data_IF_471869353793
#
_entry.id   IF_471869353793
#
_cell.length_a   1.000
_cell.length_b   1.000
_cell.length_c   1.000
_cell.angle_alpha   90.00
_cell.angle_beta   90.00
_cell.angle_gamma   90.00
#
_symmetry.space_group_name_H-M   'P 1'
#
loop_
_entity.id
_entity.type
_entity.pdbx_description
1 polymer ?
#
# COMPACT_ATOMS: atom_id res chain seq x y z
N UNK A 1 -12.85 6.24 8.25
CA UNK A 1 -13.29 5.94 7.20
C UNK A 1 -13.97 4.57 7.41
N UNK A 2 -15.16 3.99 7.20
CA UNK A 2 -15.50 2.52 7.63
C UNK A 2 -14.70 1.64 6.52
N UNK A 3 -13.73 0.70 6.91
CA UNK A 3 -13.20 -0.38 6.17
C UNK A 3 -14.78 -0.97 5.56
N UNK A 4 -15.07 -0.94 3.76
CA UNK A 4 -16.13 -1.68 3.48
C UNK A 4 -15.42 -2.76 2.43
N UNK A 5 -16.04 -3.61 2.15
CA UNK A 5 -15.88 -4.28 1.26
C UNK A 5 -14.81 -4.41 0.48
N UNK A 6 -15.41 -3.61 -0.43
CA UNK A 6 -14.54 -3.45 -1.57
C UNK A 6 -12.93 -2.71 -1.66
N UNK A 7 -13.05 -1.33 -0.55
CA UNK A 7 -11.87 -1.42 -0.10
C UNK A 7 -10.60 -2.82 0.48
N UNK A 8 -11.18 -3.28 1.00
CA UNK A 8 -10.60 -4.75 1.56
C UNK A 8 -10.01 -5.45 0.54
N UNK A 9 -10.85 -5.87 -0.60
CA UNK A 9 -10.54 -6.62 -1.80
C UNK A 9 -9.07 -5.79 -2.56
N UNK A 10 -9.43 -4.24 -2.25
CA UNK A 10 -8.54 -3.57 -3.27
C UNK A 10 -7.29 -3.84 -2.39
N UNK A 11 -7.15 -3.34 -1.07
CA UNK A 11 -5.73 -3.31 -0.29
C UNK A 11 -5.46 -4.43 -0.63
N UNK A 12 -5.84 -5.94 -0.72
CA UNK A 12 -5.52 -7.17 -0.68
C UNK A 12 -4.73 -7.10 -1.45
N UNK A 13 -5.43 -6.57 -2.91
CA UNK A 13 -5.05 -6.66 -4.60
C UNK A 13 -3.59 -6.16 -4.08
N UNK A 14 -3.60 -4.68 -3.74
CA UNK A 14 -2.15 -4.26 -3.38
C UNK A 14 -0.99 -4.93 -3.13
N UNK A 15 -1.46 -5.75 -1.67
CA UNK A 15 -0.79 -6.27 -1.05
C UNK A 15 0.11 -7.21 -1.81
N UNK A 16 -0.89 -8.26 -2.24
CA UNK A 16 -0.82 -9.37 -3.20
C UNK A 16 0.49 -9.51 -4.59
N UNK A 17 0.03 -8.27 -4.98
CA UNK A 17 0.85 -7.17 -6.10
C UNK A 17 2.34 -7.15 -5.35
N UNK A 18 2.56 -6.02 -4.48
CA UNK A 18 4.10 -5.82 -3.67
C UNK A 18 4.46 -7.00 -3.59
N UNK A 19 3.51 -8.54 -2.80
CA UNK A 19 4.64 -9.74 -2.23
C UNK A 19 5.31 -10.40 -3.68
N UNK A 20 4.31 -10.80 -4.57
CA UNK A 20 4.49 -11.12 -5.62
C UNK A 20 5.82 -10.83 -6.50
N UNK A 21 6.28 -9.38 -6.37
CA UNK A 21 7.52 -8.76 -6.70
C UNK A 21 8.31 -8.51 -5.74
N UNK A 22 7.93 -8.20 -4.17
CA UNK A 22 9.41 -8.11 -3.15
C UNK A 22 8.46 -8.44 -1.87
N UNK A 23 9.00 -10.14 -2.53
CA UNK A 23 8.85 -11.00 -1.35
C UNK A 23 9.15 -11.20 -0.03
N UNK A 24 10.07 -10.37 0.19
CA UNK A 24 10.81 -10.32 1.18
C UNK A 24 9.88 -9.17 2.42
N UNK A 25 9.36 -8.40 1.61
CA UNK A 25 8.29 -7.29 2.23
C UNK A 25 7.41 -8.08 3.21
N UNK A 26 6.81 -7.57 4.56
CA UNK A 26 5.64 -8.31 5.39
C UNK A 26 4.51 -7.25 5.70
N UNK A 27 3.38 -7.77 5.23
CA UNK A 27 2.60 -6.31 6.08
C UNK A 27 2.69 -6.13 7.37
N UNK A 28 2.95 -5.26 7.68
CA UNK A 28 2.91 -5.07 9.80
C UNK A 28 1.48 -4.85 10.03
N UNK A 29 0.73 -3.49 8.97
CA UNK A 29 -0.44 -2.88 9.43
C UNK A 29 -1.15 -2.35 8.75
N UNK A 30 -2.22 -2.13 8.91
CA UNK A 30 -3.14 -1.10 7.83
C UNK A 30 -3.89 -0.35 8.73
N UNK A 31 -3.63 0.81 8.55
CA UNK A 31 -4.56 2.28 9.38
C UNK A 31 -4.65 3.31 8.68
N UNK A 32 -5.55 4.17 9.37
CA UNK A 32 -6.15 5.46 8.87
C UNK A 32 -4.55 6.25 8.92
N UNK A 33 -4.57 7.73 7.70
CA UNK A 33 -3.44 8.42 7.75
C UNK A 33 -4.06 9.00 9.20
N UNK A 34 -2.88 9.20 10.27
CA UNK A 34 -3.10 11.12 10.98
C UNK A 34 -3.31 11.61 10.51
N UNK A 35 -2.88 12.42 8.93
CA UNK A 35 -2.85 13.46 8.83
C UNK A 35 -4.48 13.45 7.99
N UNK A 36 -4.93 12.70 7.09
CA UNK A 36 -6.16 12.41 6.62
C UNK A 36 -7.10 11.05 6.76
N UNK A 37 -7.98 11.18 7.80
CA UNK A 37 -8.66 10.03 7.42
C UNK A 37 -9.33 9.51 6.80
N UNK A 38 -9.97 10.08 5.61
CA UNK A 38 -10.10 9.24 4.46
C UNK A 38 -8.59 8.87 3.56
N UNK A 39 -7.35 9.11 3.79
CA UNK A 39 -6.36 7.73 3.20
C UNK A 39 -5.95 6.68 4.28
N UNK A 40 -5.72 5.60 3.67
CA UNK A 40 -5.54 4.34 4.39
C UNK A 40 -4.58 4.25 3.94
N UNK A 41 -3.12 3.86 4.99
CA UNK A 41 -1.95 3.79 4.87
C UNK A 41 -1.81 2.21 5.13
N UNK A 42 -1.49 1.33 4.11
CA UNK A 42 -0.66 0.48 3.98
C UNK A 42 0.74 0.18 4.69
N UNK A 43 1.16 -0.52 6.22
CA UNK A 43 2.45 -0.10 6.24
C UNK A 43 3.08 -1.49 6.44
N UNK A 44 3.91 -1.60 5.08
CA UNK A 44 4.62 -2.59 4.70
C UNK A 44 6.15 -2.67 5.39
N UNK A 45 6.75 -3.76 5.85
CA UNK A 45 8.43 -3.67 5.91
C UNK A 45 9.27 -3.51 4.63
N UNK A 46 10.10 -2.44 5.31
CA UNK A 46 10.87 -1.99 4.02
C UNK A 46 12.28 -2.99 3.88
N UNK A 47 12.54 -3.29 1.94
CA UNK A 47 13.31 -3.87 2.03
C UNK A 47 14.93 -3.19 2.14
N UNK A 48 15.85 -4.23 2.41
CA UNK A 48 17.54 -3.85 3.53
C UNK A 48 17.89 -3.23 2.48
N UNK A 49 17.73 -3.13 0.94
CA UNK A 49 18.37 -2.30 -0.11
C UNK A 49 17.60 -1.03 -0.09
N UNK A 50 18.61 0.16 -0.52
CA UNK A 50 17.93 1.12 -0.55
C UNK A 50 16.99 1.40 -2.24
N UNK A 51 17.96 0.89 -3.02
CA UNK A 51 17.22 0.70 -4.43
C UNK A 51 16.25 -0.04 -4.55
N UNK A 52 15.85 -1.12 -3.81
CA UNK A 52 15.17 -1.84 -4.25
C UNK A 52 13.80 -1.08 -3.31
N UNK A 53 13.94 -0.63 -2.09
CA UNK A 53 12.57 0.13 -1.41
C UNK A 53 12.47 1.44 -2.05
N UNK A 54 13.47 2.45 -3.06
CA UNK A 54 12.90 3.37 -3.84
C UNK A 54 12.00 2.53 -5.30
N UNK A 55 12.57 1.26 -5.52
CA UNK A 55 11.55 1.04 -6.89
C UNK A 55 10.34 -0.03 -6.10
N UNK A 56 10.23 -0.37 -4.78
CA UNK A 56 8.82 -0.98 -4.28
C UNK A 56 7.96 0.62 -3.87
N UNK A 57 8.42 1.81 -3.65
CA UNK A 57 7.58 2.82 -3.64
C UNK A 57 7.25 3.28 -4.32
N UNK A 58 7.82 3.28 -5.55
CA UNK A 58 7.26 3.84 -7.11
C UNK A 58 6.56 2.84 -7.94
N UNK A 59 6.52 1.14 -7.73
CA UNK A 59 5.67 0.27 -7.54
C UNK A 59 4.39 0.70 -7.25
N UNK A 60 4.12 0.80 -5.88
CA UNK A 60 3.11 0.88 -5.41
C UNK A 60 2.48 2.22 -5.10
N UNK A 61 3.08 3.31 -5.90
CA UNK A 61 2.54 4.43 -6.19
C UNK A 61 1.94 4.00 -7.31
N UNK A 62 2.17 3.60 -8.57
CA UNK A 62 1.66 3.25 -9.62
C UNK A 62 0.06 2.03 -9.57
N UNK A 63 0.32 1.45 -8.69
CA UNK A 63 -0.95 0.85 -7.98
C UNK A 63 -2.29 1.48 -7.42
N UNK A 64 -1.51 2.43 -6.30
CA UNK A 64 -2.38 3.19 -5.46
C UNK A 64 -3.02 4.06 -6.74
N UNK A 65 -2.45 4.67 -7.24
CA UNK A 65 -2.97 5.35 -8.32
C UNK A 65 -3.93 4.87 -9.15
N UNK A 66 -3.39 3.77 -9.96
CA UNK A 66 -4.81 2.31 -10.57
C UNK A 66 -5.99 2.56 -9.47
N UNK A 67 -6.22 2.11 -8.04
CA UNK A 67 -7.16 2.50 -7.09
C UNK A 67 -7.65 3.34 -6.82
N UNK A 68 -6.97 4.77 -7.08
CA UNK A 68 -7.46 6.34 -7.19
C UNK A 68 -8.19 6.54 -7.97
N UNK A 69 -7.52 5.96 -9.11
CA UNK A 69 -8.51 6.48 -10.42
C UNK A 69 -9.51 6.05 -11.09
N UNK A 70 -9.68 4.21 -10.73
CA UNK A 70 -10.73 3.80 -10.81
C UNK A 70 -11.91 3.32 -10.01
N UNK A 71 -11.53 3.89 -8.56
CA UNK A 71 -12.19 3.53 -7.94
C UNK A 71 -12.71 4.92 -6.57
N UNK A 72 -11.67 5.94 -6.58
CA UNK A 72 -11.78 6.94 -6.00
C UNK A 72 -11.31 6.33 -4.38
N UNK A 73 -10.74 5.19 -4.02
CA UNK A 73 -10.33 5.22 -2.72
C UNK A 73 -8.57 5.99 -2.60
N UNK A 74 -8.02 6.39 -1.58
CA UNK A 74 -6.84 6.69 -1.53
C UNK A 74 -5.96 6.32 -0.90
N UNK A 75 -5.28 5.00 -0.87
CA UNK A 75 -4.50 4.22 -0.04
C UNK A 75 -3.06 4.39 -0.83
N UNK A 76 -2.42 4.42 0.43
CA UNK A 76 -0.75 4.82 0.43
C UNK A 76 -0.27 3.75 1.04
N UNK A 77 1.15 3.17 0.05
CA UNK A 77 1.90 1.90 0.91
C UNK A 77 2.95 2.63 1.73
N UNK A 78 3.12 2.14 3.01
CA UNK A 78 4.56 2.82 3.66
C UNK A 78 5.51 1.89 3.75
N UNK A 79 6.63 1.86 2.94
CA UNK A 79 7.79 1.10 3.87
C UNK A 79 7.84 1.80 5.44
N UNK A 80 8.24 0.88 5.83
CA UNK A 80 8.79 0.99 7.63
C UNK A 80 10.17 0.06 7.71
N UNK A 81 10.93 0.59 8.78
CA UNK A 81 12.16 -0.06 8.98
C UNK A 81 11.89 -0.60 10.81
#
# INVERSE_FOLDING_TARGET
>A
MRLNHKLEELVEGVVSSIRKKYPETQLVEITESPENPDTLWVCVTAPDDEEREIELRSFAAEKCTDVLCDYGYHILVMPIY
#
